data_IF_194109906720
#
_entry.id   IF_194109906720
#
_cell.length_a   1.000
_cell.length_b   1.000
_cell.length_c   1.000
_cell.angle_alpha   90.00
_cell.angle_beta   90.00
_cell.angle_gamma   90.00
#
_symmetry.space_group_name_H-M   'P 1'
#
loop_
_entity.id
_entity.type
_entity.pdbx_description
1 polymer ?
#
# COMPACT_ATOMS: atom_id res chain seq x y z
N UNK A 1 9.63 5.60 13.38
CA UNK A 1 10.54 4.58 13.27
C UNK A 1 9.51 3.63 12.74
N UNK A 2 9.44 2.60 11.91
CA UNK A 2 8.47 2.20 11.00
C UNK A 2 8.97 0.66 12.00
N UNK A 3 7.24 -0.15 11.96
CA UNK A 3 7.27 -1.11 12.23
C UNK A 3 7.58 -2.58 11.49
N UNK A 4 7.58 -2.49 10.00
CA UNK A 4 7.78 -3.66 9.35
C UNK A 4 9.07 -3.30 8.11
N UNK A 5 9.67 -3.23 8.34
CA UNK A 5 10.99 -2.63 7.74
C UNK A 5 12.23 -4.06 7.53
N UNK A 6 12.74 -4.26 6.31
CA UNK A 6 13.41 -5.26 5.56
C UNK A 6 14.24 -5.82 6.62
N UNK A 7 14.78 -4.96 7.76
CA UNK A 7 16.28 -5.73 8.63
C UNK A 7 15.74 -5.77 9.41
N UNK A 8 13.92 -5.81 10.15
CA UNK A 8 13.29 -6.38 11.13
C UNK A 8 12.61 -7.57 10.57
N UNK A 9 12.54 -7.95 9.46
CA UNK A 9 12.00 -9.01 8.63
C UNK A 9 12.51 -10.80 8.44
N UNK A 10 12.42 -11.30 9.08
CA UNK A 10 13.12 -12.38 9.16
C UNK A 10 12.88 -13.26 7.54
N UNK A 11 14.05 -13.09 7.28
CA UNK A 11 14.08 -13.55 5.43
C UNK A 11 13.81 -15.29 5.27
N UNK A 12 13.81 -15.86 6.33
CA UNK A 12 12.88 -17.53 6.21
C UNK A 12 11.58 -17.84 6.60
N UNK A 13 10.60 -16.29 6.92
CA UNK A 13 9.44 -16.22 7.50
C UNK A 13 9.51 -16.84 8.95
N UNK A 14 8.34 -17.26 9.28
CA UNK A 14 7.53 -17.78 10.79
C UNK A 14 7.93 -19.63 10.57
N UNK A 15 7.84 -20.25 9.62
CA UNK A 15 7.83 -21.64 9.54
C UNK A 15 9.07 -22.10 9.61
N UNK A 16 8.82 -23.12 10.52
CA UNK A 16 10.29 -24.18 10.22
C UNK A 16 10.28 -25.24 9.33
N UNK A 17 9.45 -25.23 8.89
CA UNK A 17 8.95 -26.27 7.37
C UNK A 17 10.19 -25.84 6.10
N UNK A 18 11.31 -26.07 5.25
CA UNK A 18 12.14 -26.13 4.68
C UNK A 18 11.75 -25.16 3.36
N UNK A 19 10.87 -25.84 3.03
CA UNK A 19 9.87 -25.38 1.49
C UNK A 19 9.23 -24.37 1.63
N UNK A 20 8.70 -24.11 2.55
CA UNK A 20 7.98 -22.80 3.21
C UNK A 20 8.85 -21.81 3.07
N UNK A 21 10.04 -22.12 3.91
CA UNK A 21 10.99 -21.52 4.18
C UNK A 21 12.07 -20.53 2.67
N UNK A 22 12.22 -21.60 1.95
CA UNK A 22 12.50 -21.28 0.92
C UNK A 22 12.14 -20.48 -0.28
N UNK A 23 10.65 -20.74 -0.46
CA UNK A 23 9.37 -19.86 -1.06
C UNK A 23 9.23 -18.30 -0.31
N UNK A 24 9.53 -18.29 0.99
CA UNK A 24 9.14 -16.72 1.52
C UNK A 24 10.39 -16.24 1.38
N UNK A 25 12.04 -17.25 1.28
CA UNK A 25 13.06 -16.27 0.86
C UNK A 25 12.97 -15.82 -1.01
N UNK A 26 12.54 -16.68 -1.69
CA UNK A 26 12.49 -15.96 -2.88
C UNK A 26 11.64 -14.60 -2.88
N UNK A 27 10.29 -14.93 -2.33
CA UNK A 27 9.28 -13.92 -2.07
C UNK A 27 10.15 -12.39 -1.23
N UNK A 28 10.80 -12.65 -0.42
CA UNK A 28 11.15 -11.91 0.47
C UNK A 28 12.75 -11.14 -0.46
N UNK A 29 13.60 -11.79 -1.36
CA UNK A 29 14.39 -11.53 -2.28
C UNK A 29 13.74 -10.37 -3.17
N UNK A 30 12.33 -10.93 -4.13
CA UNK A 30 12.54 -10.29 -5.21
C UNK A 30 11.66 -9.06 -4.68
N UNK A 31 11.14 -8.64 -3.15
CA UNK A 31 10.46 -7.60 -2.91
C UNK A 31 11.84 -6.67 -2.79
N UNK A 32 12.95 -7.07 -2.37
CA UNK A 32 14.09 -6.15 -2.18
C UNK A 32 14.43 -5.92 -3.54
N UNK A 33 14.52 -6.56 -4.19
CA UNK A 33 14.76 -6.03 -5.82
C UNK A 33 13.94 -4.95 -6.34
N UNK A 34 12.59 -5.24 -6.06
CA UNK A 34 11.60 -4.39 -6.47
C UNK A 34 11.57 -3.28 -5.96
N UNK A 35 12.03 -2.83 -4.34
CA UNK A 35 12.14 -1.80 -3.51
C UNK A 35 13.03 -0.89 -4.09
N UNK A 36 14.32 -1.62 -4.77
CA UNK A 36 15.31 -1.05 -5.01
C UNK A 36 15.20 0.04 -6.69
N UNK A 37 14.64 -0.89 -7.13
CA UNK A 37 14.13 -0.28 -8.47
C UNK A 37 13.09 -1.09 -9.24
N UNK A 38 11.64 -0.31 -8.86
CA UNK A 38 10.59 -0.51 -9.16
C UNK A 38 9.96 -0.93 -10.63
N UNK A 39 10.59 -1.56 -11.38
CA UNK A 39 9.82 -1.56 -12.50
C UNK A 39 8.46 -2.96 -12.81
N UNK A 40 7.36 -2.63 -13.35
CA UNK A 40 6.68 -3.37 -13.72
C UNK A 40 5.66 -3.58 -12.37
N UNK A 41 5.08 -4.76 -12.37
CA UNK A 41 4.21 -5.32 -11.35
C UNK A 41 4.64 -6.40 -10.50
N UNK A 42 4.51 -6.39 -9.07
CA UNK A 42 5.17 -7.57 -8.20
C UNK A 42 3.68 -8.44 -7.72
N UNK A 43 3.32 -9.24 -7.65
CA UNK A 43 2.04 -9.68 -6.95
C UNK A 43 2.56 -10.91 -5.73
N UNK A 44 2.17 -10.31 -4.77
CA UNK A 44 2.29 -11.90 -3.89
C UNK A 44 1.17 -12.53 -3.78
N UNK A 45 1.36 -13.90 -3.65
CA UNK A 45 -0.05 -14.96 -3.67
C UNK A 45 0.40 -15.84 -2.67
N UNK A 46 -0.49 -16.54 -1.93
CA UNK A 46 0.17 -17.74 -0.96
C UNK A 46 -1.55 -17.82 0.50
N UNK A 47 -1.21 -18.39 1.07
CA UNK A 47 -2.24 -18.62 2.28
C UNK A 47 -2.20 -17.40 2.95
N UNK A 48 -3.33 -17.26 4.36
CA UNK A 48 -3.52 -16.20 5.07
C UNK A 48 -2.04 -16.13 6.22
N UNK A 49 -1.49 -14.98 6.44
CA UNK A 49 -0.16 -14.83 7.65
C UNK A 49 1.11 -15.23 7.03
N UNK A 50 1.03 -15.72 5.75
CA UNK A 50 2.12 -15.81 5.00
C UNK A 50 3.17 -15.14 4.50
N UNK A 51 2.83 -13.36 5.51
CA UNK A 51 3.74 -12.18 5.48
C UNK A 51 3.39 -11.46 4.00
N UNK A 52 2.74 -11.68 3.35
CA UNK A 52 2.36 -11.00 2.03
C UNK A 52 2.01 -9.41 2.24
N UNK A 53 1.48 -8.93 3.38
CA UNK A 53 1.24 -7.44 3.42
C UNK A 53 2.82 -6.93 4.65
N UNK A 54 3.27 -7.61 4.85
CA UNK A 54 4.63 -7.32 5.54
C UNK A 54 5.56 -7.09 4.72
N UNK A 55 5.77 -7.57 4.03
CA UNK A 55 6.11 -7.31 2.41
C UNK A 55 6.35 -6.21 2.14
N UNK A 56 4.94 -6.31 1.31
CA UNK A 56 4.66 -5.22 0.89
C UNK A 56 4.74 -3.84 1.72
N UNK A 57 4.21 -3.82 2.74
CA UNK A 57 4.82 -2.38 3.99
C UNK A 57 6.77 -2.43 3.78
N UNK A 58 7.03 -3.14 4.01
CA UNK A 58 8.79 -3.21 3.54
C UNK A 58 9.12 -2.54 2.73
N UNK A 59 8.20 -2.63 1.16
CA UNK A 59 8.93 -2.44 0.26
C UNK A 59 8.33 -0.61 0.43
N UNK A 60 7.39 -0.33 0.94
CA UNK A 60 6.74 1.08 0.82
C UNK A 60 7.24 1.88 2.04
N UNK A 61 7.99 1.01 3.04
CA UNK A 61 9.11 1.77 4.16
C UNK A 61 10.39 1.95 3.29
N UNK A 62 10.89 1.37 2.07
CA UNK A 62 11.69 1.57 1.69
C UNK A 62 11.91 2.63 0.92
N UNK A 63 10.79 2.45 0.21
CA UNK A 63 10.61 4.11 -0.82
C UNK A 63 10.40 5.35 -0.16
N UNK A 64 10.18 5.13 0.72
CA UNK A 64 9.63 6.66 1.43
C UNK A 64 10.63 6.66 2.64
N UNK A 65 11.76 6.15 2.58
CA UNK A 65 12.98 6.02 3.41
C UNK A 65 14.23 6.94 2.62
N UNK A 66 14.07 6.26 0.72
CA UNK A 66 14.71 7.11 0.35
C UNK A 66 13.89 8.34 -0.68
N UNK A 67 12.94 8.84 0.16
CA UNK A 67 11.97 10.44 0.04
C UNK A 67 11.10 10.07 -1.16
N UNK A 68 10.92 8.84 -1.81
CA UNK A 68 10.18 8.79 -2.87
C UNK A 68 8.81 8.28 -2.47
N UNK A 69 7.50 9.10 -2.76
CA UNK A 69 6.01 8.89 -2.60
C UNK A 69 5.56 7.61 -2.74
N UNK A 70 4.76 7.12 -1.62
CA UNK A 70 4.59 5.75 -2.12
C UNK A 70 2.99 5.66 -1.33
N UNK A 71 2.08 5.40 -2.31
CA UNK A 71 0.59 5.00 -1.98
C UNK A 71 0.45 3.38 -1.65
N UNK A 72 0.11 3.30 -0.06
CA UNK A 72 -0.38 2.13 0.48
C UNK A 72 -1.99 1.93 1.00
N UNK A 73 -2.30 1.28 0.46
CA UNK A 73 -4.11 1.28 0.89
C UNK A 73 -4.52 -0.04 0.37
N UNK A 74 -5.40 -0.88 0.92
CA UNK A 74 -6.20 -1.76 0.37
C UNK A 74 -7.03 -1.57 -0.60
N UNK A 75 -7.52 -2.84 -1.48
CA UNK A 75 -7.89 -2.45 -2.37
C UNK A 75 -9.76 -1.55 -2.37
N UNK A 76 -10.28 -2.05 -1.09
CA UNK A 76 -11.54 -1.69 -1.11
C UNK A 76 -11.15 -0.10 -0.57
N UNK A 77 -9.94 0.51 0.10
CA UNK A 77 -10.15 1.20 0.35
C UNK A 77 -9.91 2.23 -0.69
N UNK A 78 -8.84 2.18 -1.72
CA UNK A 78 -8.91 2.87 -3.30
C UNK A 78 -10.11 2.55 -4.26
N UNK A 79 -10.95 1.50 -4.00
CA UNK A 79 -12.28 1.50 -4.26
C UNK A 79 -13.05 2.47 -4.16
N UNK A 80 -13.07 2.81 -2.71
CA UNK A 80 -14.40 3.44 -1.89
C UNK A 80 -13.35 5.18 -2.36
N UNK A 81 -12.28 5.53 -2.42
CA UNK A 81 -11.81 6.72 -2.53
C UNK A 81 -12.40 7.19 -4.18
N UNK A 82 -11.90 6.47 -5.06
CA UNK A 82 -12.70 6.24 -6.06
C UNK A 82 -14.04 6.38 -6.81
N UNK A 83 -14.72 5.74 -5.69
CA UNK A 83 -16.49 6.00 -5.58
C UNK A 83 -16.92 7.43 -5.38
N UNK A 84 -16.03 7.68 -4.12
CA UNK A 84 -16.19 9.69 -3.85
C UNK A 84 -15.62 10.66 -4.76
N UNK A 85 -14.66 10.45 -4.82
CA UNK A 85 -13.99 11.42 -6.08
C UNK A 85 -15.11 11.47 -7.39
N UNK A 86 -15.55 10.23 -7.97
CA UNK A 86 -16.88 10.11 -8.96
C UNK A 86 -18.07 10.91 -8.42
N UNK A 87 -17.88 10.64 -7.24
CA UNK A 87 -19.73 11.07 -7.00
C UNK A 87 -19.99 12.51 -6.74
N UNK A 88 -18.29 12.83 -6.12
CA UNK A 88 -18.69 14.50 -6.01
C UNK A 88 -18.68 15.11 -7.01
N UNK A 89 -17.78 14.28 -8.23
CA UNK A 89 -17.98 15.23 -10.02
C UNK A 89 -19.05 14.86 -10.36
N UNK A 90 -20.40 14.15 -9.82
CA UNK A 90 -21.46 14.43 -10.80
C UNK A 90 -22.33 14.74 -9.61
N UNK A 91 -21.64 15.78 -9.04
CA UNK A 91 -22.48 16.66 -7.91
C UNK A 91 -22.53 17.96 -9.34
N UNK A 92 -24.02 18.56 -9.66
CA UNK A 92 -24.33 19.81 -10.35
C UNK A 92 -23.35 20.91 -9.79
N UNK A 93 -22.70 21.46 -10.00
CA UNK A 93 -22.24 22.80 -10.33
C UNK A 93 -23.26 23.70 -9.45
N UNK A 94 -24.54 23.48 -9.07
CA UNK A 94 -25.28 24.54 -8.44
C UNK A 94 -24.67 24.04 -6.92
N UNK A 95 -24.59 23.21 -6.31
CA UNK A 95 -24.34 22.75 -4.59
C UNK A 95 -23.32 23.90 -4.22
N UNK A 96 -22.12 23.89 -5.42
CA UNK A 96 -21.10 25.06 -4.57
C UNK A 96 -21.57 26.14 -4.52
N UNK A 97 -22.91 26.77 -5.17
CA UNK A 97 -23.92 28.05 -5.16
C UNK A 97 -24.45 28.27 -3.96
N UNK A 98 -24.93 27.04 -3.24
CA UNK A 98 -25.35 26.94 -1.19
C UNK A 98 -24.50 27.05 -0.92
N UNK A 99 -23.32 26.61 -0.92
CA UNK A 99 -22.51 26.85 -0.30
C UNK A 99 -22.06 28.75 0.22
N UNK A 100 -22.13 29.57 -0.47
CA UNK A 100 -21.90 30.95 -0.41
C UNK A 100 -23.18 31.62 -0.35
N UNK A 101 -24.54 31.30 -0.65
CA UNK A 101 -25.63 31.97 0.02
C UNK A 101 -25.84 31.96 1.46
N UNK A 102 -25.50 31.14 2.79
CA UNK A 102 -25.90 30.79 3.97
C UNK A 102 -24.20 31.61 4.57
N UNK A 103 -23.24 32.40 3.97
CA UNK A 103 -23.03 33.21 4.74
C UNK A 103 -23.32 34.30 5.25
N UNK A 104 -23.73 34.75 6.00
CA UNK A 104 -24.17 35.79 6.50
C UNK A 104 -23.66 37.44 6.22
N UNK A 105 -23.74 38.12 5.74
CA UNK A 105 -23.09 39.38 5.52
C UNK A 105 -22.71 40.02 6.86
N UNK A 106 -21.39 39.82 7.13
CA UNK A 106 -21.16 41.21 8.31
C UNK A 106 -21.22 42.16 8.75
#
# INVERSE_FOLDING_TARGET
>A
MYKYTFEKLNSLGKTDEPHSQDTFKQAYEAALDFASNPTGWLVFTGPSGAGKTHLAAAIANRRLSTGQPVLYKRASELIDDLKNLLSLTVMPVTARALIYSKMPPC
#
